data_IF_929431553252
#
_entry.id   IF_929431553252
#
_cell.length_a   1.000
_cell.length_b   1.000
_cell.length_c   1.000
_cell.angle_alpha   90.00
_cell.angle_beta   90.00
_cell.angle_gamma   90.00
#
_symmetry.space_group_name_H-M   'P 1'
#
loop_
_entity.id
_entity.type
_entity.pdbx_description
1 polymer ?
#
# COMPACT_ATOMS: atom_id res chain seq x y z
N UNK A 1 6.27 -25.73 -20.18
CA UNK A 1 5.53 -24.81 -20.82
C UNK A 1 4.57 -23.73 -19.39
N UNK A 2 4.87 -22.70 -18.94
CA UNK A 2 4.82 -21.37 -18.14
C UNK A 2 3.04 -21.92 -18.78
N UNK A 3 2.33 -22.34 -16.92
CA UNK A 3 1.02 -21.77 -17.43
C UNK A 3 0.57 -20.40 -16.91
N UNK A 4 -0.61 -20.04 -17.62
CA UNK A 4 -0.87 -18.32 -17.92
C UNK A 4 -1.43 -18.05 -15.75
N UNK A 5 -0.59 -17.27 -15.64
CA UNK A 5 -1.14 -17.36 -14.19
C UNK A 5 -2.43 -16.62 -13.91
N UNK A 6 -3.89 -16.77 -13.98
CA UNK A 6 -4.92 -16.01 -13.49
C UNK A 6 -5.02 -14.82 -13.06
N UNK A 7 -4.82 -13.69 -14.22
CA UNK A 7 -4.75 -12.65 -13.46
C UNK A 7 -6.36 -12.53 -12.53
N UNK A 8 -5.70 -11.79 -11.64
CA UNK A 8 -6.88 -11.61 -10.56
C UNK A 8 -7.54 -10.51 -11.24
N UNK A 9 -8.80 -10.80 -11.90
CA UNK A 9 -9.20 -9.40 -12.57
C UNK A 9 -10.12 -8.91 -10.82
N UNK A 10 -9.81 -8.02 -11.04
CA UNK A 10 -10.52 -6.68 -9.67
C UNK A 10 -8.98 -6.61 -8.80
N UNK A 11 -7.92 -7.11 -8.79
CA UNK A 11 -6.91 -6.99 -7.81
C UNK A 11 -6.03 -5.45 -8.88
N UNK A 12 -5.61 -4.29 -8.40
CA UNK A 12 -4.68 -3.43 -9.42
C UNK A 12 -3.45 -3.21 -9.04
N UNK A 13 -2.90 -4.70 -8.83
CA UNK A 13 -1.52 -5.12 -8.64
C UNK A 13 -1.04 -6.00 -9.26
N UNK A 14 0.40 -5.90 -9.89
CA UNK A 14 0.89 -7.16 -10.45
C UNK A 14 1.40 -8.16 -9.45
N UNK A 15 1.72 -9.55 -10.40
CA UNK A 15 2.06 -10.47 -9.51
C UNK A 15 3.16 -10.04 -8.86
N UNK A 16 4.15 -9.57 -8.77
CA UNK A 16 5.34 -9.24 -8.31
C UNK A 16 5.11 -8.50 -6.28
N UNK A 17 3.81 -7.34 -6.43
CA UNK A 17 3.75 -7.06 -6.04
C UNK A 17 2.62 -7.67 -4.60
N UNK A 18 2.11 -8.35 -4.89
CA UNK A 18 0.91 -9.47 -4.26
C UNK A 18 1.65 -10.79 -3.75
N UNK A 19 3.47 -10.77 -4.44
CA UNK A 19 4.38 -11.96 -3.94
C UNK A 19 4.66 -12.03 -2.45
N UNK A 20 5.09 -10.31 -2.14
CA UNK A 20 5.49 -10.18 -0.73
C UNK A 20 4.04 -10.83 0.08
N UNK A 21 4.42 -11.15 1.23
CA UNK A 21 3.79 -11.43 2.31
C UNK A 21 3.53 -10.52 2.48
N UNK A 22 2.10 -9.91 3.57
CA UNK A 22 2.00 -8.68 4.16
C UNK A 22 2.09 -9.05 5.43
N UNK A 23 3.16 -8.47 6.24
CA UNK A 23 3.10 -9.31 7.91
C UNK A 23 1.82 -9.22 8.50
N UNK A 24 1.79 -10.08 9.87
CA UNK A 24 0.11 -10.88 9.74
C UNK A 24 -0.22 -9.35 10.88
N UNK A 25 1.14 -8.25 11.38
CA UNK A 25 0.65 -7.60 12.38
C UNK A 25 1.24 -6.20 11.49
N UNK A 26 0.98 -6.01 10.05
CA UNK A 26 1.04 -4.76 9.24
C UNK A 26 0.13 -4.24 9.71
N UNK A 27 0.57 -3.19 10.85
CA UNK A 27 -0.15 -2.09 11.21
C UNK A 27 -0.91 -1.00 10.22
N UNK A 28 -2.27 -1.64 10.24
CA UNK A 28 -2.84 -0.28 9.71
C UNK A 28 -2.64 0.98 9.67
N UNK A 29 -2.13 2.14 8.83
CA UNK A 29 -2.06 2.91 9.08
C UNK A 29 -3.15 3.85 9.07
N UNK A 30 -4.02 3.36 10.38
CA UNK A 30 -5.39 4.95 10.77
C UNK A 30 -4.37 5.85 11.22
N UNK A 31 -3.38 5.83 11.17
CA UNK A 31 -2.47 7.16 11.75
C UNK A 31 -2.16 7.91 10.65
N UNK A 32 -2.52 7.97 9.44
CA UNK A 32 -2.18 8.86 8.50
C UNK A 32 -3.12 8.51 7.25
N UNK A 33 -4.70 8.78 7.49
CA UNK A 33 -5.12 8.99 6.45
C UNK A 33 -5.23 10.54 5.72
N UNK A 34 -5.29 10.56 4.63
CA UNK A 34 -5.39 11.38 3.30
C UNK A 34 -6.52 11.93 2.80
N UNK A 35 -7.08 12.86 3.28
CA UNK A 35 -8.83 13.05 2.73
C UNK A 35 -8.73 14.01 1.98
N UNK A 36 -7.21 14.31 1.45
CA UNK A 36 -7.39 15.57 -0.04
C UNK A 36 -7.20 16.76 0.73
N UNK A 37 -7.16 17.46 1.88
CA UNK A 37 -7.31 18.62 2.20
C UNK A 37 -5.60 19.00 2.59
N UNK A 38 -5.05 17.93 3.35
CA UNK A 38 -3.81 18.70 4.01
C UNK A 38 -2.33 18.18 2.76
N UNK A 39 -1.49 18.43 3.14
CA UNK A 39 -0.38 18.88 1.93
C UNK A 39 0.29 17.24 1.26
N UNK A 40 -0.13 16.79 0.45
CA UNK A 40 1.01 15.70 -0.35
C UNK A 40 1.63 15.51 0.01
N UNK A 41 2.72 16.30 0.10
CA UNK A 41 4.18 16.05 0.39
C UNK A 41 4.32 15.54 1.87
N UNK A 42 3.64 16.18 2.82
CA UNK A 42 3.74 15.94 4.15
C UNK A 42 3.45 14.08 4.42
N UNK A 43 1.90 14.19 3.54
CA UNK A 43 1.38 12.83 3.51
C UNK A 43 2.26 11.65 3.14
N UNK A 44 3.45 11.86 2.32
CA UNK A 44 3.84 10.84 1.30
C UNK A 44 5.19 10.28 2.41
N UNK A 45 5.80 11.98 2.91
CA UNK A 45 6.54 11.95 4.20
C UNK A 45 6.37 10.63 5.40
N UNK A 46 4.92 11.22 5.98
CA UNK A 46 4.77 10.21 7.11
C UNK A 46 4.72 9.16 6.57
N UNK A 47 4.19 8.24 5.43
CA UNK A 47 4.00 7.44 4.94
C UNK A 47 5.38 6.41 4.67
N UNK A 48 6.36 7.33 3.81
CA UNK A 48 7.86 6.62 4.06
C UNK A 48 8.30 6.34 5.10
N UNK A 49 8.52 7.37 5.88
CA UNK A 49 9.06 7.17 7.79
C UNK A 49 8.11 5.80 7.91
N UNK A 50 7.10 5.54 7.91
CA UNK A 50 6.14 4.38 8.70
C UNK A 50 6.34 3.05 7.93
N UNK A 51 6.51 3.40 6.38
CA UNK A 51 7.51 2.19 5.62
C UNK A 51 8.67 1.50 6.47
N UNK A 52 10.07 2.65 6.24
CA UNK A 52 10.76 2.84 6.74
C UNK A 52 10.83 2.06 8.30
N UNK A 53 10.29 1.89 9.30
CA UNK A 53 10.54 1.72 10.56
C UNK A 53 9.68 0.46 10.29
N UNK A 54 8.91 0.24 9.52
CA UNK A 54 7.76 -1.34 9.13
C UNK A 54 8.95 -2.15 8.28
N UNK A 55 9.81 -1.73 8.02
CA UNK A 55 10.77 -2.49 6.17
C UNK A 55 9.78 -2.55 5.99
N UNK A 56 9.19 -2.12 5.44
CA UNK A 56 8.21 -2.28 4.05
C UNK A 56 8.74 -2.80 3.26
N UNK A 57 8.72 -3.90 2.00
CA UNK A 57 9.46 -4.06 0.66
C UNK A 57 7.84 -3.31 -0.76
N UNK A 58 8.87 -2.85 -1.71
CA UNK A 58 8.13 -2.39 -2.40
C UNK A 58 6.20 -2.63 -2.57
N UNK A 59 6.55 -4.02 -2.89
CA UNK A 59 5.34 -4.70 -2.79
C UNK A 59 4.52 -4.10 -1.75
N UNK A 60 4.72 -4.27 -0.54
CA UNK A 60 4.17 -3.77 0.79
C UNK A 60 3.50 -2.72 0.60
N UNK A 61 4.76 -1.72 0.25
CA UNK A 61 4.32 -0.01 -0.34
C UNK A 61 2.81 0.03 -0.75
N UNK A 62 3.39 -0.39 -2.04
CA UNK A 62 2.24 -0.24 -2.83
C UNK A 62 1.01 -0.71 -2.20
N UNK A 63 0.71 -2.02 -1.74
CA UNK A 63 -0.72 -2.13 -1.54
C UNK A 63 -1.03 -1.66 0.52
N UNK A 64 0.15 -1.07 1.10
CA UNK A 64 -0.31 -0.34 1.86
C UNK A 64 -0.82 1.16 1.62
N UNK A 65 -0.51 1.90 0.81
CA UNK A 65 -0.74 3.51 0.51
C UNK A 65 -1.67 3.38 0.16
N UNK A 66 -2.24 2.28 -0.43
CA UNK A 66 -3.97 2.65 -1.42
C UNK A 66 -5.01 2.70 0.19
N UNK A 67 -4.47 2.14 1.18
CA UNK A 67 -5.58 1.96 2.82
C UNK A 67 -5.33 3.84 3.46
N UNK A 68 -4.28 4.33 2.91
CA UNK A 68 -3.97 5.60 3.60
C UNK A 68 -4.70 7.28 2.75
N UNK A 69 -6.19 6.43 1.92
CA UNK A 69 -6.97 7.14 1.38
C UNK A 69 -8.13 7.37 2.06
N UNK A 70 -8.75 8.76 2.50
CA UNK A 70 -9.67 8.60 2.81
C UNK A 70 -10.96 8.46 1.74
N UNK A 71 -12.10 7.49 2.15
CA UNK A 71 -13.48 7.30 1.01
C UNK A 71 -13.54 8.60 0.09
N UNK A 72 -13.04 9.94 0.91
CA UNK A 72 -13.73 11.15 -0.18
C UNK A 72 -12.19 11.40 -1.41
N UNK A 73 -11.32 10.07 -1.12
CA UNK A 73 -9.67 10.57 -1.98
C UNK A 73 -9.70 8.97 -2.44
N UNK A 74 -10.14 8.64 -2.58
CA UNK A 74 -10.51 7.37 -3.08
C UNK A 74 -11.29 6.97 -4.51
#
# INVERSE_FOLDING_TARGET
MRAPAKEQAGIPFTKGVMADELPVNCWTPALVEYDGTTDPQEHLSRFENAALLHRYTNGIKCRVFVTTFARAAQ
#
